data_IF_121970537316
#
_entry.id   IF_121970537316
#
_cell.length_a   1.000
_cell.length_b   1.000
_cell.length_c   1.000
_cell.angle_alpha   90.00
_cell.angle_beta   90.00
_cell.angle_gamma   90.00
#
_symmetry.space_group_name_H-M   'P 1'
#
loop_
_entity.id
_entity.type
_entity.pdbx_description
1 polymer ?
#
# COMPACT_ATOMS: atom_id res chain seq x y z
N UNK A 1 9.54 -17.02 10.78
CA UNK A 1 7.92 -15.88 9.67
C UNK A 1 8.05 -16.62 8.30
N UNK A 2 7.09 -16.69 7.59
CA UNK A 2 7.16 -16.73 6.52
C UNK A 2 6.19 -15.88 5.85
N UNK A 3 6.95 -15.15 4.49
CA UNK A 3 5.90 -13.21 4.21
C UNK A 3 5.97 -14.63 2.29
N UNK A 4 4.34 -14.15 2.46
CA UNK A 4 3.76 -14.54 0.83
C UNK A 4 3.63 -13.43 0.17
N UNK A 5 3.87 -13.03 -1.81
CA UNK A 5 4.07 -11.96 -2.17
C UNK A 5 3.11 -12.60 -3.31
N UNK A 6 1.60 -12.50 -3.44
CA UNK A 6 0.85 -12.80 -4.50
C UNK A 6 1.24 -11.36 -5.90
N UNK A 7 1.16 -12.08 -6.83
CA UNK A 7 1.76 -11.03 -7.92
C UNK A 7 3.54 -11.11 -7.87
N UNK A 8 4.12 -11.66 -8.98
CA UNK A 8 4.84 -11.68 -9.42
C UNK A 8 5.97 -10.48 -10.28
N UNK A 9 4.57 -9.49 -10.12
CA UNK A 9 5.08 -8.53 -11.27
C UNK A 9 6.24 -7.45 -10.98
N UNK A 10 6.21 -6.02 -11.64
CA UNK A 10 7.50 -5.70 -10.98
C UNK A 10 7.50 -5.35 -9.44
N UNK A 11 6.16 -4.59 -9.14
CA UNK A 11 6.28 -4.41 -7.14
C UNK A 11 6.43 -5.31 -7.21
N UNK A 12 6.03 -6.90 -6.96
CA UNK A 12 6.08 -7.75 -6.18
C UNK A 12 7.43 -8.69 -6.12
N UNK A 13 8.25 -8.40 -7.40
CA UNK A 13 9.33 -8.81 -7.60
C UNK A 13 10.49 -8.04 -6.92
N UNK A 14 10.38 -6.46 -7.14
CA UNK A 14 11.10 -5.78 -6.13
C UNK A 14 10.88 -5.99 -4.93
N UNK A 15 9.71 -6.45 -4.34
CA UNK A 15 9.19 -6.52 -2.96
C UNK A 15 10.20 -7.61 -2.45
N UNK A 16 9.89 -8.75 -2.77
CA UNK A 16 10.43 -9.72 -2.89
C UNK A 16 12.49 -9.79 -2.61
N UNK A 17 13.05 -9.11 -3.89
CA UNK A 17 13.85 -9.05 -3.59
C UNK A 17 14.64 -7.99 -2.54
N UNK A 18 14.02 -6.77 -2.01
CA UNK A 18 13.99 -6.04 -0.85
C UNK A 18 14.27 -7.19 0.74
N UNK A 19 12.52 -8.25 0.40
CA UNK A 19 12.27 -8.97 1.78
C UNK A 19 13.60 -9.90 2.12
N UNK A 20 14.37 -10.62 1.07
CA UNK A 20 15.16 -11.32 0.99
C UNK A 20 16.61 -11.04 1.59
N UNK A 21 16.40 -9.67 1.57
CA UNK A 21 17.99 -9.19 1.85
C UNK A 21 17.95 -8.44 3.46
N UNK A 22 16.44 -8.45 3.81
CA UNK A 22 16.85 -8.44 5.64
C UNK A 22 16.65 -9.32 6.27
N UNK A 23 16.59 -10.53 5.58
CA UNK A 23 16.61 -11.81 6.77
C UNK A 23 15.41 -12.14 7.21
N UNK A 24 14.69 -11.33 7.13
CA UNK A 24 13.09 -11.55 8.12
C UNK A 24 12.51 -13.13 8.19
N UNK A 25 12.42 -13.90 7.35
CA UNK A 25 11.96 -14.81 7.48
C UNK A 25 12.01 -15.78 5.68
N UNK A 26 11.09 -17.05 5.54
CA UNK A 26 11.21 -17.42 4.48
C UNK A 26 9.61 -16.21 3.22
N UNK A 27 10.62 -16.14 2.13
CA UNK A 27 9.87 -15.60 1.11
C UNK A 27 9.32 -16.26 0.05
N UNK A 28 7.66 -16.22 -0.20
CA UNK A 28 7.04 -17.42 -0.82
C UNK A 28 6.58 -16.18 -2.01
N UNK A 29 7.08 -16.18 -3.28
CA UNK A 29 6.76 -15.45 -4.52
C UNK A 29 5.55 -16.49 -5.60
N UNK A 30 4.64 -15.84 -5.13
CA UNK A 30 3.34 -16.48 -6.34
C UNK A 30 3.02 -15.59 -7.41
N UNK A 31 2.75 -16.37 -8.80
CA UNK A 31 2.58 -15.69 -10.11
C UNK A 31 1.62 -16.85 -10.58
N UNK A 32 0.34 -16.70 -11.55
CA UNK A 32 -0.67 -17.81 -12.11
C UNK A 32 0.62 -17.63 -13.54
N UNK A 33 1.29 -16.50 -13.47
CA UNK A 33 2.02 -16.93 -14.92
C UNK A 33 3.01 -18.45 -14.85
N UNK A 34 2.86 -19.08 -15.39
CA UNK A 34 4.02 -20.45 -15.51
C UNK A 34 5.22 -19.45 -15.36
N UNK A 35 6.31 -19.87 -14.49
CA UNK A 35 7.51 -19.97 -14.38
C UNK A 35 7.66 -18.42 -14.32
N UNK A 36 6.91 -17.17 -14.13
CA UNK A 36 7.41 -15.98 -14.14
C UNK A 36 7.99 -15.80 -12.29
N UNK A 37 7.38 -16.30 -11.32
CA UNK A 37 8.02 -16.04 -10.11
C UNK A 37 8.64 -17.41 -9.85
N UNK A 38 9.09 -18.62 -10.13
CA UNK A 38 10.03 -19.30 -9.83
C UNK A 38 11.50 -18.77 -11.01
N UNK A 39 11.38 -18.27 -12.21
CA UNK A 39 12.58 -17.62 -12.53
C UNK A 39 12.96 -16.42 -11.71
N UNK A 40 11.65 -15.46 -10.86
CA UNK A 40 12.31 -14.45 -10.57
C UNK A 40 12.91 -15.38 -9.28
N UNK A 41 12.54 -16.28 -8.36
CA UNK A 41 13.44 -16.97 -7.49
C UNK A 41 14.71 -17.26 -7.40
N UNK A 42 14.90 -17.94 -8.70
CA UNK A 42 16.08 -18.06 -9.16
C UNK A 42 16.90 -17.22 -9.55
N UNK A 43 17.06 -16.44 -9.94
CA UNK A 43 17.29 -15.16 -10.17
C UNK A 43 18.22 -14.39 -8.75
N UNK A 44 16.84 -14.57 -8.07
CA UNK A 44 17.40 -13.77 -6.29
C UNK A 44 18.55 -14.78 -5.58
N UNK A 45 17.77 -15.73 -5.76
CA UNK A 45 18.84 -17.16 -5.05
C UNK A 45 20.13 -16.76 -5.72
N UNK A 46 20.45 -16.33 -6.92
CA UNK A 46 21.60 -16.54 -7.59
C UNK A 46 22.32 -15.12 -7.12
N UNK A 47 21.89 -14.01 -7.13
CA UNK A 47 22.04 -13.06 -6.43
C UNK A 47 22.44 -12.93 -4.77
N UNK A 48 21.56 -13.75 -4.29
CA UNK A 48 22.79 -13.68 -2.89
C UNK A 48 23.68 -14.65 -2.87
N UNK A 49 24.01 -15.80 -3.73
CA UNK A 49 25.13 -16.40 -4.33
C UNK A 49 26.37 -15.09 -4.17
N UNK A 50 26.09 -14.01 -5.09
CA UNK A 50 27.14 -13.06 -5.51
C UNK A 50 27.35 -12.16 -4.25
N UNK A 51 26.66 -12.48 -3.19
CA UNK A 51 26.52 -11.89 -2.14
C UNK A 51 26.95 -12.52 -0.83
N UNK A 52 27.19 -13.70 -1.19
CA UNK A 52 27.30 -14.94 0.07
C UNK A 52 26.43 -15.24 0.91
N UNK A 53 25.30 -14.89 0.18
CA UNK A 53 24.00 -14.75 1.51
C UNK A 53 23.12 -15.65 0.75
N UNK A 54 22.72 -16.58 2.19
CA UNK A 54 21.55 -17.64 1.77
C UNK A 54 20.06 -16.94 1.58
N UNK A 55 19.63 -16.87 0.34
CA UNK A 55 18.35 -16.35 0.51
C UNK A 55 17.24 -17.69 0.22
N UNK A 56 16.00 -17.25 1.23
CA UNK A 56 15.11 -17.83 1.78
C UNK A 56 14.00 -17.86 0.67
N UNK A 57 14.01 -18.28 -0.79
CA UNK A 57 12.61 -17.55 -1.35
C UNK A 57 12.38 -19.00 -2.57
N UNK A 58 11.05 -18.93 -2.36
CA UNK A 58 10.45 -19.96 -3.49
C UNK A 58 9.43 -19.35 -4.65
N UNK A 59 9.76 -19.58 -5.98
CA UNK A 59 8.57 -19.17 -6.61
C UNK A 59 7.72 -20.16 -6.58
N UNK A 60 6.77 -19.86 -7.21
CA UNK A 60 5.72 -21.15 -7.57
C UNK A 60 4.57 -20.77 -8.14
N UNK A 61 3.65 -21.21 -9.15
CA UNK A 61 2.43 -20.62 -9.60
C UNK A 61 1.18 -21.30 -8.79
N UNK A 62 1.15 -22.12 -7.83
CA UNK A 62 0.64 -22.44 -6.88
C UNK A 62 0.39 -21.96 -5.59
N UNK A 63 -0.76 -21.03 -5.14
CA UNK A 63 -0.64 -20.06 -4.29
C UNK A 63 -1.24 -20.91 -2.69
N UNK A 64 -1.26 -22.27 -2.72
CA UNK A 64 -1.32 -23.09 -1.83
C UNK A 64 -0.01 -23.04 -0.76
N UNK A 65 1.08 -22.69 -1.93
CA UNK A 65 2.61 -22.24 -1.23
C UNK A 65 2.40 -21.09 -0.13
N UNK A 66 1.38 -20.70 -0.35
CA UNK A 66 1.67 -19.60 0.77
C UNK A 66 0.57 -20.13 1.92
N UNK A 67 0.17 -20.82 1.99
CA UNK A 67 -0.42 -21.45 3.35
C UNK A 67 0.63 -21.44 4.57
N UNK A 68 -0.29 -20.88 5.86
CA UNK A 68 0.41 -20.69 6.88
C UNK A 68 1.40 -19.09 6.85
N UNK A 69 0.85 -18.49 5.75
CA UNK A 69 1.78 -17.47 6.19
C UNK A 69 1.76 -16.36 7.31
N UNK A 70 2.75 -15.69 7.97
CA UNK A 70 2.23 -14.41 8.89
C UNK A 70 1.90 -13.54 8.10
N UNK A 71 2.55 -13.05 6.68
CA UNK A 71 2.28 -12.11 5.86
C UNK A 71 1.85 -11.91 4.54
N UNK A 72 0.72 -11.35 3.96
CA UNK A 72 0.53 -12.23 3.03
C UNK A 72 0.18 -10.61 1.95
N UNK A 73 0.98 -10.27 0.99
CA UNK A 73 1.05 -9.31 0.33
C UNK A 73 0.35 -9.39 -1.14
N UNK A 74 -0.86 -8.53 -1.45
CA UNK A 74 -1.21 -8.75 -2.22
C UNK A 74 -0.97 -7.96 -3.59
N UNK A 75 0.09 -7.94 -4.67
CA UNK A 75 -0.08 -6.86 -5.36
C UNK A 75 -0.83 -6.95 -7.09
N UNK A 76 -1.31 -8.49 -7.20
CA UNK A 76 -1.76 -9.08 -8.29
C UNK A 76 -3.25 -8.08 -8.14
N UNK A 77 -2.79 -8.08 -9.75
CA UNK A 77 -3.71 -7.26 -10.47
C UNK A 77 -3.40 -6.92 -11.78
N UNK A 78 -4.36 -6.09 -12.70
CA UNK A 78 -3.94 -5.77 -14.10
C UNK A 78 -2.99 -4.11 -13.94
N UNK A 79 -2.66 -3.53 -14.74
CA UNK A 79 -2.19 -2.07 -14.92
C UNK A 79 -3.36 -1.93 -16.11
N UNK A 80 -3.93 -0.68 -16.13
CA UNK A 80 -4.51 0.11 -16.84
C UNK A 80 -4.21 0.00 -18.48
N UNK A 81 -4.43 -0.64 -19.30
CA UNK A 81 -4.07 -0.66 -20.61
C UNK A 81 -4.71 0.40 -21.97
N UNK A 82 -4.16 0.62 -22.84
CA UNK A 82 -4.94 1.75 -23.81
C UNK A 82 -6.37 1.12 -24.21
N UNK A 83 -7.51 1.78 -24.16
CA UNK A 83 -8.84 1.50 -24.36
C UNK A 83 -9.08 0.76 -23.30
N UNK A 84 -9.34 0.64 -21.98
CA UNK A 84 -9.62 -0.12 -21.23
C UNK A 84 -10.38 1.06 -20.20
N UNK A 85 -11.90 0.81 -19.89
CA UNK A 85 -12.16 1.70 -18.44
C UNK A 85 -11.39 2.18 -17.43
N UNK A 86 -11.66 2.73 -16.45
CA UNK A 86 -11.37 2.99 -15.00
C UNK A 86 -12.53 1.42 -14.40
N UNK A 87 -13.70 1.44 -15.13
CA UNK A 87 -14.49 0.44 -14.18
C UNK A 87 -14.15 -1.06 -14.59
N UNK A 88 -13.61 -1.18 -16.12
CA UNK A 88 -13.29 -2.36 -16.96
C UNK A 88 -12.00 -3.11 -15.82
N UNK A 89 -11.55 -1.86 -15.61
CA UNK A 89 -10.10 -2.42 -14.55
C UNK A 89 -10.16 -2.73 -13.23
N UNK A 90 -11.61 -2.13 -12.45
CA UNK A 90 -11.70 -1.93 -11.56
C UNK A 90 -12.57 -3.73 -11.32
N UNK A 91 -13.23 -3.85 -11.94
CA UNK A 91 -13.89 -5.47 -12.03
C UNK A 91 -13.23 -6.38 -12.13
N UNK A 92 -12.10 -5.82 -13.04
CA UNK A 92 -11.01 -7.31 -13.34
C UNK A 92 -10.18 -7.58 -12.35
N UNK A 93 -9.53 -6.56 -11.37
CA UNK A 93 -8.89 -6.52 -10.47
C UNK A 93 -9.52 -7.26 -8.86
N UNK A 94 -11.24 -6.49 -9.09
CA UNK A 94 -12.23 -6.57 -8.17
C UNK A 94 -11.97 -8.70 -7.99
N UNK A 95 -12.77 -9.10 -9.17
CA UNK A 95 -12.40 -10.69 -9.36
C UNK A 95 -10.70 -11.41 -9.15
N UNK A 96 -10.22 -10.65 -9.35
CA UNK A 96 -8.56 -11.60 -9.36
C UNK A 96 -8.53 -11.26 -7.47
N UNK A 97 -8.90 -10.40 -7.21
CA UNK A 97 -8.64 -10.23 -5.70
C UNK A 97 -9.40 -11.14 -4.99
N UNK A 98 -10.82 -11.34 -5.58
CA UNK A 98 -12.04 -11.98 -4.70
C UNK A 98 -11.01 -13.78 -4.91
N UNK A 99 -10.84 -13.78 -5.82
CA UNK A 99 -10.33 -15.75 -5.89
C UNK A 99 -9.14 -15.46 -4.91
N UNK A 100 -8.40 -14.85 -4.93
CA UNK A 100 -7.03 -14.72 -4.11
C UNK A 100 -7.47 -14.88 -2.89
N UNK A 101 -8.64 -13.42 -2.56
CA UNK A 101 -8.86 -13.67 -0.97
C UNK A 101 -9.28 -14.73 -0.42
N UNK A 102 -10.33 -15.27 -1.17
CA UNK A 102 -11.14 -16.65 -0.95
C UNK A 102 -10.34 -18.16 -0.69
N UNK A 103 -9.25 -17.73 -1.52
CA UNK A 103 -7.94 -18.46 -1.05
C UNK A 103 -7.48 -18.56 0.15
N UNK A 104 -7.00 -17.38 0.29
CA UNK A 104 -5.97 -16.74 1.31
C UNK A 104 -6.94 -17.46 2.86
N UNK A 105 -8.27 -17.01 2.83
CA UNK A 105 -9.06 -17.02 4.19
C UNK A 105 -8.69 -18.37 4.20
N UNK A 106 -8.84 -19.60 3.48
CA UNK A 106 -9.05 -20.98 3.75
C UNK A 106 -7.01 -21.46 4.69
N UNK A 107 -6.30 -20.62 3.78
CA UNK A 107 -4.80 -21.76 3.93
C UNK A 107 -3.81 -20.38 4.91
N UNK A 108 -4.78 -19.51 5.18
CA UNK A 108 -3.87 -18.29 5.85
C UNK A 108 -4.92 -17.80 6.93
N UNK A 109 -5.48 -18.46 7.68
CA UNK A 109 -6.43 -17.45 8.65
C UNK A 109 -6.21 -16.55 9.56
N UNK A 110 -4.85 -16.23 9.85
CA UNK A 110 -3.98 -15.53 11.20
C UNK A 110 -3.45 -14.67 10.11
N UNK A 111 -3.07 -14.38 9.11
CA UNK A 111 -1.98 -13.62 8.11
C UNK A 111 -2.80 -12.10 8.58
N UNK A 112 -1.19 -11.13 8.96
CA UNK A 112 -1.63 -9.99 8.11
C UNK A 112 -1.86 -9.89 6.60
N UNK A 113 -2.42 -9.53 6.27
CA UNK A 113 -3.22 -8.92 4.57
C UNK A 113 -2.85 -7.59 4.11
N UNK A 114 -1.51 -7.25 3.52
CA UNK A 114 -1.03 -5.89 3.06
C UNK A 114 -1.49 -5.97 1.64
N UNK A 115 -2.77 -5.32 1.01
CA UNK A 115 -3.16 -4.50 -0.40
C UNK A 115 -2.21 -3.55 -1.00
N UNK A 116 -1.88 -3.92 -2.29
CA UNK A 116 -1.53 -3.65 -3.13
C UNK A 116 -2.11 -2.72 -4.41
N UNK A 117 -2.94 -3.44 -4.40
CA UNK A 117 -3.65 -3.24 -5.69
C UNK A 117 -4.52 -2.51 -5.99
N UNK A 118 -4.37 -1.84 -7.05
CA UNK A 118 -5.78 -0.44 -7.24
C UNK A 118 -6.86 -1.35 -8.09
N UNK A 119 -7.72 -0.28 -7.59
CA UNK A 119 -8.14 1.26 -7.20
C UNK A 119 -7.69 0.82 -5.65
N UNK A 120 -6.79 1.22 -5.00
CA UNK A 120 -6.30 0.58 -3.47
C UNK A 120 -7.29 0.04 -2.31
N UNK A 121 -8.04 1.86 -2.19
CA UNK A 121 -8.89 1.77 -0.53
C UNK A 121 -10.27 0.56 -1.29
N UNK A 122 -10.71 0.84 -2.08
CA UNK A 122 -11.81 -0.25 -2.66
C UNK A 122 -11.67 -2.18 -2.98
N UNK A 123 -9.99 -2.04 -3.10
CA UNK A 123 -9.15 -3.52 -3.01
C UNK A 123 -9.59 -3.88 -1.89
N UNK A 124 -8.31 -3.27 -0.89
CA UNK A 124 -8.85 -3.13 0.78
C UNK A 124 -9.77 -3.08 1.20
N UNK A 125 -10.88 -2.79 0.96
CA UNK A 125 -12.42 -2.70 1.72
C UNK A 125 -13.00 -4.02 1.02
N UNK A 126 -12.54 -4.74 0.00
CA UNK A 126 -12.88 -5.95 -0.97
C UNK A 126 -12.49 -7.00 0.00
N UNK A 127 -10.73 -6.94 -0.10
CA UNK A 127 -10.05 -7.86 0.97
C UNK A 127 -10.19 -8.20 1.96
N UNK A 128 -11.19 -7.03 3.21
CA UNK A 128 -11.39 -7.37 4.25
C UNK A 128 -12.62 -7.88 4.21
N UNK A 129 -13.64 -7.54 3.40
CA UNK A 129 -15.36 -8.11 3.49
C UNK A 129 -15.49 -9.50 2.97
N UNK A 130 -14.14 -9.70 2.37
CA UNK A 130 -14.27 -11.68 1.83
C UNK A 130 -13.63 -12.52 2.66
N UNK A 131 -12.13 -12.17 2.98
CA UNK A 131 -11.12 -12.49 4.13
C UNK A 131 -12.35 -12.96 5.44
N UNK A 132 -13.17 -11.68 5.78
CA UNK A 132 -13.68 -11.76 6.93
C UNK A 132 -12.70 -11.78 8.36
N UNK A 133 -11.61 -11.08 7.56
CA UNK A 133 -10.45 -11.04 8.97
C UNK A 133 -10.72 -9.80 10.16
N UNK A 134 -9.79 -9.80 11.04
CA UNK A 134 -10.26 -8.89 11.51
C UNK A 134 -9.83 -7.15 11.04
N UNK A 135 -10.04 -6.41 11.19
CA UNK A 135 -10.04 -4.97 10.25
C UNK A 135 -8.84 -4.60 10.49
N UNK A 136 -8.19 -4.96 12.00
CA UNK A 136 -6.75 -4.78 12.62
C UNK A 136 -5.75 -5.33 11.37
N UNK A 137 -5.97 -6.54 10.56
CA UNK A 137 -5.18 -7.58 10.49
C UNK A 137 -5.16 -7.57 8.92
N UNK A 138 -5.98 -6.41 7.65
CA UNK A 138 -5.88 -6.31 6.53
C UNK A 138 -5.82 -4.51 6.30
N UNK A 139 -5.23 -4.23 5.81
CA UNK A 139 -4.97 -2.34 5.14
C UNK A 139 -4.48 -2.60 4.01
N UNK A 140 -3.96 -1.38 3.00
CA UNK A 140 -4.16 -1.15 2.16
C UNK A 140 -2.39 -0.33 2.17
N UNK A 141 -1.34 -0.34 1.20
CA UNK A 141 -0.24 0.19 1.15
C UNK A 141 -0.58 1.25 -0.44
N UNK A 142 -0.50 2.75 0.40
CA UNK A 142 -1.09 3.64 -0.18
C UNK A 142 -0.26 4.64 0.25
N UNK A 143 -1.30 5.65 0.87
CA UNK A 143 -1.13 7.24 1.65
C UNK A 143 0.60 7.25 2.07
N UNK A 144 1.25 6.03 2.55
CA UNK A 144 2.33 5.87 3.40
C UNK A 144 3.46 6.14 1.93
N UNK A 145 3.10 5.48 0.69
CA UNK A 145 4.34 6.03 -0.50
C UNK A 145 3.64 7.38 -0.91
N UNK A 146 2.25 7.95 -0.63
CA UNK A 146 1.89 9.55 -0.52
C UNK A 146 2.95 10.17 -0.15
N UNK A 147 2.89 10.32 1.11
CA UNK A 147 3.43 10.70 1.93
C UNK A 147 5.52 10.78 2.03
N UNK A 148 5.92 9.77 1.21
CA UNK A 148 7.27 9.64 0.86
C UNK A 148 7.49 10.55 -0.41
N UNK A 149 6.37 10.72 -1.38
CA UNK A 149 6.53 11.45 -2.70
C UNK A 149 6.34 13.15 -1.97
N UNK A 150 5.26 13.22 -1.12
CA UNK A 150 5.52 14.76 -0.26
C UNK A 150 6.58 15.17 0.82
N UNK A 151 7.37 14.24 1.47
CA UNK A 151 8.73 14.32 1.84
C UNK A 151 9.74 14.63 0.77
N UNK A 152 9.99 13.88 -0.02
CA UNK A 152 10.90 14.04 -1.28
C UNK A 152 10.64 15.32 -2.15
N UNK A 153 9.36 15.70 -1.96
CA UNK A 153 9.12 17.01 -2.82
C UNK A 153 9.80 18.72 -1.96
N UNK A 154 9.58 18.10 -0.60
CA UNK A 154 9.88 19.26 0.57
C UNK A 154 11.63 19.45 0.57
N UNK A 155 11.78 17.81 0.64
CA UNK A 155 13.41 17.97 0.42
C UNK A 155 14.27 18.28 -0.66
N UNK A 156 13.33 18.26 -1.79
CA UNK A 156 14.36 18.92 -2.91
C UNK A 156 13.61 20.80 -2.88
N UNK A 157 13.13 21.14 -2.21
CA UNK A 157 12.59 22.17 -2.28
C UNK A 157 13.23 23.54 -1.22
N UNK A 158 13.45 22.30 -0.05
CA UNK A 158 14.49 23.07 0.94
C UNK A 158 16.05 22.94 0.88
N UNK A 159 16.46 21.79 -0.01
CA UNK A 159 17.28 21.48 -0.18
C UNK A 159 18.30 20.54 1.24
N UNK A 160 17.64 19.78 1.97
CA UNK A 160 18.17 19.29 3.25
C UNK A 160 17.42 17.41 2.76
N UNK A 161 18.22 16.47 4.27
CA UNK A 161 17.82 15.47 3.78
C UNK A 161 16.25 14.89 3.87
N UNK A 162 15.68 13.97 3.45
CA UNK A 162 14.52 13.61 3.42
C UNK A 162 14.79 13.06 5.20
N UNK A 163 15.84 12.19 5.43
CA UNK A 163 15.36 11.46 6.93
C UNK A 163 15.31 12.79 8.36
N UNK A 164 15.21 14.16 7.67
CA UNK A 164 14.66 15.49 8.31
C UNK A 164 13.62 15.53 8.46
N UNK A 165 12.65 14.74 7.23
CA UNK A 165 11.06 15.53 7.26
C UNK A 165 10.21 14.32 6.84
N UNK A 166 9.47 14.62 8.46
CA UNK A 166 7.79 13.52 9.13
C UNK A 166 6.90 14.07 8.26
N UNK A 167 6.01 13.35 6.83
CA UNK A 167 5.30 14.15 6.05
C UNK A 167 4.03 13.51 6.18
N UNK A 168 2.75 14.22 6.44
CA UNK A 168 1.86 13.45 6.71
C UNK A 168 0.96 13.78 5.60
N UNK A 169 0.06 12.35 5.16
CA UNK A 169 -0.98 12.71 4.05
C UNK A 169 -2.04 11.93 4.48
N UNK A 170 -3.31 12.01 4.45
CA UNK A 170 -4.63 11.36 4.41
C UNK A 170 -5.34 11.58 3.12
N UNK A 171 -6.62 10.31 3.46
CA UNK A 171 -7.28 10.48 2.30
C UNK A 171 -6.96 9.46 1.06
N UNK A 172 -7.60 9.25 0.35
CA UNK A 172 -7.99 8.10 -0.86
C UNK A 172 -6.71 8.51 -1.47
N UNK A 173 -5.98 6.92 -2.13
CA UNK A 173 -4.85 7.20 -2.51
C UNK A 173 -5.05 7.19 -4.12
N UNK A 174 -4.49 8.08 -4.38
CA UNK A 174 -4.40 8.84 -5.41
C UNK A 174 -4.95 10.37 -5.70
N UNK A 175 -5.80 10.73 -6.75
CA UNK A 175 -6.62 11.80 -6.70
C UNK A 175 -7.26 12.46 -5.53
N UNK A 176 -7.65 11.69 -4.51
CA UNK A 176 -8.42 11.64 -3.57
C UNK A 176 -7.62 12.14 -2.35
N UNK A 177 -5.98 12.01 -2.74
CA UNK A 177 -5.14 12.25 -1.16
C UNK A 177 -5.30 13.73 -1.06
N UNK A 178 -5.03 13.93 0.41
CA UNK A 178 -4.71 15.30 1.17
C UNK A 178 -3.68 14.89 1.92
N UNK A 179 -2.49 15.82 1.65
CA UNK A 179 -1.18 16.23 2.03
C UNK A 179 -1.89 17.39 2.80
N UNK A 180 -1.34 16.65 4.06
CA UNK A 180 -1.44 18.03 5.63
C UNK A 180 0.25 18.82 5.75
N UNK A 181 0.49 19.76 5.66
CA UNK A 181 1.14 20.88 5.94
C UNK A 181 1.21 20.86 7.35
N UNK A 182 0.40 20.99 8.18
CA UNK A 182 0.42 21.49 9.71
C UNK A 182 0.68 20.50 10.36
N UNK A 183 0.41 18.97 9.70
CA UNK A 183 0.97 18.23 10.42
C UNK A 183 2.39 17.28 9.51
N UNK A 184 2.97 17.74 8.85
CA UNK A 184 4.26 17.80 8.51
C UNK A 184 5.31 18.53 8.96
N UNK A 185 6.56 17.94 9.93
CA UNK A 185 7.66 18.84 10.26
C UNK A 185 9.06 18.34 9.38
N UNK A 186 9.84 18.90 9.68
CA UNK A 186 11.19 19.37 9.45
C UNK A 186 11.57 19.49 10.72
N UNK A 187 12.76 18.28 11.02
CA UNK A 187 13.31 18.47 12.03
C UNK A 187 12.60 18.94 13.56
N UNK A 188 11.05 18.56 13.43
CA UNK A 188 10.22 19.51 14.10
C UNK A 188 9.59 20.32 14.35
N UNK A 189 9.81 20.82 12.88
CA UNK A 189 9.02 22.30 12.71
C UNK A 189 8.10 22.38 12.17
N UNK A 190 6.71 22.83 12.17
CA UNK A 190 5.90 22.55 11.60
C UNK A 190 6.61 23.16 9.79
N UNK A 191 5.31 22.52 8.75
CA UNK A 191 6.52 23.22 7.25
C UNK A 191 5.89 24.73 6.89
N UNK A 192 4.52 24.94 7.84
CA UNK A 192 3.86 26.24 7.43
C UNK A 192 4.52 27.25 8.19
N UNK A 193 5.67 27.19 8.92
CA UNK A 193 6.73 27.85 9.56
C UNK A 193 8.17 28.08 8.45
N UNK A 194 8.18 27.24 7.38
CA UNK A 194 9.37 27.19 6.91
C UNK A 194 9.31 27.62 5.10
N UNK A 195 7.70 27.30 4.97
CA UNK A 195 7.86 27.42 3.40
C UNK A 195 6.31 28.71 3.61
N UNK A 196 5.92 29.25 2.34
CA UNK A 196 5.26 29.61 1.90
C UNK A 196 4.29 29.48 1.85
N UNK A 197 2.51 29.89 1.90
CA UNK A 197 1.37 29.22 1.31
C UNK A 197 1.01 28.59 -0.34
N UNK A 198 1.86 29.33 -0.90
CA UNK A 198 1.99 29.24 -2.23
C UNK A 198 3.03 28.41 -2.80
N UNK A 199 4.36 28.25 -1.96
CA UNK A 199 5.11 26.49 -2.48
C UNK A 199 4.51 25.47 -1.88
N UNK A 200 3.86 25.48 -0.90
CA UNK A 200 3.09 24.53 -0.19
C UNK A 200 2.05 24.34 -1.14
N UNK A 201 1.39 24.78 -1.81
CA UNK A 201 0.06 24.58 -2.70
C UNK A 201 0.65 23.54 -4.07
N UNK A 202 1.98 24.63 -4.20
CA UNK A 202 2.57 23.50 -5.45
C UNK A 202 3.11 22.45 -5.18
N UNK A 203 4.19 22.06 -4.16
CA UNK A 203 4.62 20.62 -3.37
C UNK A 203 3.56 19.81 -3.16
N UNK A 204 2.06 20.70 -2.82
CA UNK A 204 1.36 19.66 -2.81
C UNK A 204 0.31 19.30 -4.10
N UNK A 205 0.21 20.45 -4.99
CA UNK A 205 -0.34 19.61 -5.72
C UNK A 205 0.46 18.86 -7.19
N UNK A 206 2.28 18.79 -6.66
CA UNK A 206 3.25 17.88 -7.44
C UNK A 206 2.59 16.52 -6.88
N UNK A 207 3.11 16.65 -5.52
CA UNK A 207 2.31 15.26 -4.78
C UNK A 207 0.99 14.22 -5.38
N UNK A 208 0.01 14.78 -5.48
CA UNK A 208 -0.67 14.51 -6.09
C UNK A 208 -1.03 13.99 -7.64
N UNK A 209 0.31 15.07 -8.18
CA UNK A 209 0.31 14.64 -9.86
C UNK A 209 1.28 13.19 -10.29
N UNK A 210 2.19 13.10 -8.99
CA UNK A 210 3.50 12.19 -8.79
C UNK A 210 3.40 10.54 -9.67
N UNK A 211 1.99 10.53 -9.19
CA UNK A 211 1.82 8.80 -9.82
C UNK A 211 1.35 9.04 -11.36
N UNK A 212 0.89 9.79 -11.45
CA UNK A 212 0.64 10.20 -13.34
C UNK A 212 1.74 10.37 -13.74
N UNK A 213 2.23 11.51 -13.60
CA UNK A 213 4.03 11.72 -14.35
C UNK A 213 4.78 10.71 -14.25
N UNK A 214 4.53 9.84 -13.03
CA UNK A 214 5.68 8.52 -13.28
C UNK A 214 5.38 7.56 -14.33
N UNK A 215 3.80 6.83 -14.46
CA UNK A 215 3.20 6.49 -15.50
C UNK A 215 3.41 7.37 -16.89
N UNK A 216 3.08 8.20 -16.97
CA UNK A 216 3.54 8.96 -18.36
C UNK A 216 4.95 8.61 -18.79
N UNK A 217 5.80 9.18 -18.04
CA UNK A 217 7.39 9.10 -18.42
C UNK A 217 8.03 7.16 -18.98
N UNK A 218 6.71 6.27 -17.97
CA UNK A 218 7.41 5.11 -18.02
C UNK A 218 6.53 4.97 -19.08
N UNK A 219 5.68 5.17 -20.04
CA UNK A 219 4.84 4.85 -20.92
C UNK A 219 4.19 3.21 -20.87
N UNK A 220 5.05 2.46 -20.23
CA UNK A 220 3.99 1.28 -19.63
C UNK A 220 4.50 0.77 -18.06
N UNK A 221 3.10 0.44 -18.06
CA UNK A 221 3.35 -0.09 -16.54
C UNK A 221 2.89 1.53 -15.18
N UNK A 222 3.24 1.15 -13.99
CA UNK A 222 3.08 2.03 -13.14
C UNK A 222 4.84 1.93 -12.07
N UNK A 223 4.77 3.22 -11.42
CA UNK A 223 5.65 3.13 -10.17
C UNK A 223 6.00 1.35 -9.59
N UNK A 224 7.17 1.30 -9.31
CA UNK A 224 7.95 -0.21 -8.85
C UNK A 224 8.55 0.05 -8.17
N UNK A 225 9.86 1.13 -7.76
CA UNK A 225 10.55 0.75 -7.09
C UNK A 225 10.39 1.50 -5.50
N UNK A 226 9.56 2.29 -5.36
CA UNK A 226 9.37 3.34 -4.04
C UNK A 226 8.36 2.50 -3.43
N UNK A 227 6.83 1.80 -4.69
CA UNK A 227 6.22 0.92 -3.63
C UNK A 227 6.54 -0.38 -3.26
N UNK A 228 7.25 -0.89 -3.55
CA UNK A 228 8.10 -2.00 -3.31
C UNK A 228 8.92 -1.50 -2.21
N UNK A 229 9.61 -0.34 -1.98
CA UNK A 229 10.19 0.28 -0.59
C UNK A 229 9.45 0.78 0.43
N UNK A 230 8.11 1.02 0.13
CA UNK A 230 6.53 1.28 0.95
C UNK A 230 6.67 0.00 1.61
N UNK A 231 6.05 -1.16 1.24
CA UNK A 231 6.01 -2.30 1.44
C UNK A 231 6.93 -3.14 2.41
N UNK A 232 8.22 -2.72 2.18
CA UNK A 232 9.10 -3.46 2.79
C UNK A 232 9.13 -3.17 3.62
N UNK A 233 8.75 -1.26 4.00
CA UNK A 233 9.05 -0.74 5.64
C UNK A 233 7.68 -1.13 6.58
N UNK A 234 6.52 -1.03 5.99
CA UNK A 234 5.23 -1.48 6.44
C UNK A 234 5.69 -3.00 6.64
N UNK A 235 6.57 -4.15 5.86
CA UNK A 235 6.76 -5.37 6.98
C UNK A 235 7.68 -5.26 7.20
N UNK A 236 8.75 -4.59 7.84
CA UNK A 236 9.75 -4.23 8.40
C UNK A 236 9.16 -3.71 10.13
N UNK A 237 8.12 -2.72 10.03
CA UNK A 237 7.44 -2.70 11.28
C UNK A 237 6.82 -3.42 12.01
N UNK A 238 5.98 -4.17 11.20
CA UNK A 238 5.67 -5.29 11.79
C UNK A 238 6.34 -6.82 12.30
N UNK A 239 7.37 -6.70 11.43
CA UNK A 239 8.38 -8.14 11.94
C UNK A 239 9.24 -7.84 13.37
N UNK A 240 9.54 -6.20 13.49
CA UNK A 240 9.76 -5.98 14.53
C UNK A 240 9.43 -4.99 15.64
N UNK A 241 7.94 -5.00 15.75
CA UNK A 241 7.03 -4.26 16.40
C UNK A 241 7.42 -3.25 16.49
N UNK A 242 7.54 -2.29 15.74
CA UNK A 242 8.25 -0.83 16.16
C UNK A 242 7.13 0.05 16.52
N UNK A 243 6.24 -0.11 16.41
CA UNK A 243 4.77 0.37 16.56
C UNK A 243 4.52 2.18 16.49
N UNK A 244 5.10 1.96 15.13
CA UNK A 244 5.32 3.08 14.64
C UNK A 244 4.42 3.78 14.35
N UNK A 245 3.95 5.25 13.97
CA UNK A 245 3.12 5.90 13.54
C UNK A 245 3.45 5.87 11.80
N UNK A 246 2.38 5.27 11.19
CA UNK A 246 2.12 5.37 9.55
C UNK A 246 1.02 5.67 9.05
N UNK A 247 0.82 6.36 7.73
CA UNK A 247 -0.46 6.13 6.99
C UNK A 247 -0.95 4.81 6.32
N UNK A 248 -1.95 4.37 6.82
CA UNK A 248 -2.32 3.03 5.56
C UNK A 248 -3.51 3.23 5.33
N UNK A 249 -4.24 2.53 4.29
CA UNK A 249 -5.55 2.69 3.76
C UNK A 249 -6.49 1.46 5.13
N UNK A 250 -6.94 1.92 5.99
CA UNK A 250 -7.58 0.91 7.16
C UNK A 250 -8.92 1.62 6.79
N UNK A 251 -9.46 0.18 7.39
CA UNK A 251 -10.94 0.58 7.75
C UNK A 251 -11.57 1.31 8.80
N UNK A 252 -12.44 2.16 8.47
CA UNK A 252 -13.22 3.09 9.42
C UNK A 252 -14.63 2.30 9.89
N UNK A 253 -14.65 2.69 11.52
CA UNK A 253 -15.65 2.57 11.95
C UNK A 253 -16.20 3.42 12.93
N UNK A 254 -15.76 4.55 12.61
CA UNK A 254 -16.79 5.75 13.34
C UNK A 254 -15.23 6.56 14.03
N UNK A 255 -13.68 6.72 13.23
CA UNK A 255 -12.88 7.58 13.47
C UNK A 255 -13.34 8.26 12.33
N UNK A 256 -13.26 9.91 12.49
CA UNK A 256 -12.86 10.88 12.00
C UNK A 256 -14.56 11.27 11.51
N UNK A 257 -15.58 10.49 11.97
CA UNK A 257 -17.05 10.32 11.61
C UNK A 257 -17.44 9.42 10.73
N UNK A 258 -16.84 8.51 10.14
CA UNK A 258 -16.69 8.10 8.89
C UNK A 258 -16.97 6.39 9.38
N UNK A 259 -17.99 5.77 8.29
CA UNK A 259 -18.10 4.20 9.16
C UNK A 259 -18.07 3.87 7.32
N UNK A 260 -17.85 2.38 7.42
CA UNK A 260 -17.78 1.23 6.85
C UNK A 260 -17.16 1.47 5.48
N UNK A 261 -15.71 2.33 5.75
CA UNK A 261 -15.10 1.92 4.15
C UNK A 261 -13.75 1.96 4.91
N UNK A 262 -12.72 1.76 3.55
CA UNK A 262 -11.01 1.74 3.50
C UNK A 262 -10.68 3.44 3.34
N UNK A 263 -9.91 4.16 3.87
CA UNK A 263 -9.66 5.06 3.66
C UNK A 263 -8.28 5.56 4.37
N UNK A 264 -7.29 6.36 3.62
CA UNK A 264 -6.28 6.54 4.15
C UNK A 264 -5.91 7.27 4.95
N UNK A 265 -5.44 7.15 6.58
CA UNK A 265 -5.30 7.68 7.64
C UNK A 265 -4.12 6.93 8.26
N UNK A 266 -3.32 7.88 9.76
CA UNK A 266 -2.33 7.45 10.57
C UNK A 266 -2.92 6.72 10.94
N UNK A 267 -1.92 5.67 11.18
CA UNK A 267 -2.47 4.63 12.22
C UNK A 267 -0.58 4.01 12.90
N UNK A 268 -1.15 3.32 13.99
CA UNK A 268 0.06 2.84 14.81
C UNK A 268 0.22 1.29 14.40
N UNK A 269 1.33 1.36 13.78
CA UNK A 269 1.21 -0.37 13.56
C UNK A 269 2.40 -0.94 13.98
N UNK A 270 1.67 -2.40 14.18
CA UNK A 270 3.11 -3.01 15.15
C UNK A 270 2.89 -4.80 14.57
N UNK A 271 3.69 -5.19 15.28
CA UNK A 271 2.85 -7.18 15.18
C UNK A 271 1.99 -7.37 15.06
N UNK A 272 0.87 -6.96 15.50
CA UNK A 272 -0.50 -7.06 15.47
C UNK A 272 -1.01 -6.82 14.18
N UNK A 273 -0.69 -5.84 13.56
CA UNK A 273 -1.25 -5.03 12.25
C UNK A 273 -1.28 -3.94 12.44
N UNK A 274 -2.47 -3.06 12.38
CA UNK A 274 -3.12 -1.88 12.39
C UNK A 274 -3.29 -1.81 14.45
N UNK A 275 -2.74 -1.55 15.08
CA UNK A 275 -2.91 -1.18 16.64
C UNK A 275 -4.07 -0.17 16.78
N UNK A 276 -3.72 1.20 16.59
CA UNK A 276 -4.49 2.36 16.36
C UNK A 276 -4.96 3.04 15.73
N UNK A 277 -5.82 3.44 14.96
CA UNK A 277 -6.23 4.69 14.01
C UNK A 277 -5.74 5.84 14.98
N UNK A 278 -5.01 6.93 14.69
CA UNK A 278 -4.53 7.92 15.10
C UNK A 278 -5.75 9.08 14.49
N UNK A 279 -6.34 9.69 14.34
CA UNK A 279 -7.30 10.72 14.89
C UNK A 279 -6.71 12.14 14.53
N UNK A 280 -6.13 13.17 13.56
CA UNK A 280 -5.68 13.80 13.85
C UNK A 280 -6.96 15.14 13.67
N UNK A 281 -7.00 16.54 14.64
CA UNK A 281 -7.98 17.49 14.72
C UNK A 281 -7.71 18.19 13.36
N UNK A 282 -8.49 18.05 12.41
CA UNK A 282 -8.29 18.93 11.26
C UNK A 282 -9.70 19.92 11.44
N UNK A 283 -8.68 20.91 10.40
CA UNK A 283 -9.25 22.01 10.47
C UNK A 283 -10.73 22.54 9.56
N UNK A 284 -11.37 23.81 9.57
CA UNK A 284 -12.45 23.76 8.74
C UNK A 284 -12.33 23.70 6.93
N UNK A 285 -11.00 23.65 6.56
CA UNK A 285 -10.90 23.88 5.46
C UNK A 285 -10.51 22.20 4.67
N UNK A 286 -9.45 21.50 5.58
CA UNK A 286 -9.52 20.08 6.07
C UNK A 286 -9.95 19.02 5.68
N UNK A 287 -10.78 19.87 6.85
CA UNK A 287 -12.13 18.58 6.90
C UNK A 287 -13.36 18.36 6.04
N UNK A 288 -13.58 19.27 5.51
CA UNK A 288 -14.63 19.14 4.16
C UNK A 288 -13.94 18.26 2.99
N UNK A 289 -12.77 18.44 2.44
CA UNK A 289 -11.59 17.62 1.70
C UNK A 289 -11.72 16.22 1.78
N UNK A 290 -11.72 16.33 3.67
CA UNK A 290 -11.17 14.53 3.93
C UNK A 290 -12.46 13.70 3.75
N UNK A 291 -13.62 14.52 4.11
CA UNK A 291 -15.35 14.14 3.48
C UNK A 291 -15.37 13.84 2.25
N UNK A 292 -14.85 15.01 1.84
CA UNK A 292 -15.09 14.72 -0.34
C UNK A 292 -14.15 13.19 -0.69
N UNK A 293 -13.30 13.11 0.21
CA UNK A 293 -12.40 12.09 -0.44
C UNK A 293 -13.32 10.79 -0.03
N UNK A 294 -13.30 10.78 1.21
CA UNK A 294 -14.65 9.11 1.54
C UNK A 294 -15.44 9.02 1.17
N UNK A 295 -16.26 10.81 0.62
CA UNK A 295 -17.75 10.30 -0.24
C UNK A 295 -17.26 9.54 -1.46
N UNK A 296 -16.00 10.44 -2.14
CA UNK A 296 -16.02 9.61 -3.26
C UNK A 296 -15.39 7.88 -3.80
N UNK A 297 -14.63 7.62 -2.55
CA UNK A 297 -14.82 6.21 -2.02
C UNK A 297 -16.19 5.70 -1.99
N UNK A 298 -16.88 5.51 -1.26
CA UNK A 298 -18.34 5.51 -0.77
C UNK A 298 -19.17 5.32 -2.20
N UNK A 299 -19.25 6.26 -3.30
CA UNK A 299 -20.08 6.11 -4.30
C UNK A 299 -19.37 4.91 -5.30
N UNK A 300 -18.20 4.65 -5.29
CA UNK A 300 -17.31 3.51 -5.55
C UNK A 300 -17.84 2.32 -5.39
N UNK A 301 -18.19 2.05 -3.51
CA UNK A 301 -18.70 0.88 -3.13
C UNK A 301 -19.30 -0.22 -4.05
N UNK A 302 -20.55 0.64 -4.80
CA UNK A 302 -21.49 0.07 -5.16
C UNK A 302 -21.26 -0.74 -6.54
N UNK A 303 -19.97 -0.44 -7.04
CA UNK A 303 -19.53 -0.88 -8.27
C UNK A 303 -19.02 -2.72 -7.43
N UNK A 304 -18.07 -2.56 -6.56
CA UNK A 304 -17.52 -3.62 -5.87
C UNK A 304 -18.58 -4.56 -5.28
N UNK A 305 -19.83 -3.80 -4.90
CA UNK A 305 -20.56 -5.28 -4.09
C UNK A 305 -21.13 -6.43 -4.55
N UNK A 306 -20.84 -6.52 -5.49
CA UNK A 306 -21.49 -8.01 -6.50
C UNK A 306 -20.55 -8.86 -6.41
N UNK A 307 -18.97 -8.66 -5.76
CA UNK A 307 -18.00 -9.24 -5.66
C UNK A 307 -17.98 -9.64 -3.98
N UNK A 308 -19.14 -8.92 -3.42
CA UNK A 308 -18.62 -9.28 -1.52
C UNK A 308 -20.21 -10.57 -1.11
N UNK A 309 -20.70 -10.72 -2.18
CA UNK A 309 -21.94 -11.55 -2.29
C UNK A 309 -21.64 -12.87 -2.44
N UNK A 310 -22.43 -13.85 -1.99
CA UNK A 310 -22.09 -15.31 -1.72
C UNK A 310 -20.84 -15.75 -1.08
N UNK A 311 -20.58 -15.05 0.21
CA UNK A 311 -18.90 -15.48 0.68
C UNK A 311 -20.16 -16.27 2.37
#
# INVERSE_FOLDING_TARGET
MKISIIGAGNVGGLTAMRLVETGFGDIVLVDISKGLAIGKAFDLEDAGSVLKLNYRIQGTDDIENAKNSDIIIITAGLTRKPGMTREDLLNKNAQILKDVCLKIKKISPQSIVIVVTNPLDLMTYLALKITGFKSNKVFGMGISLDAARFANLISQELNIPNTDIEACVIGSHGEGMLPLPRFTTVKGIELNELLEDEKIKVITKKTMDRGQEIVSLLGNGSAYFAPSQAIATLVKIIVKDEKRMIGVSAYLNGEYGIKDICIGVPCRLGKEGIEKIIEFDLNKEEKPLFLQSAESIRRNLDLIKPFCHGL
#
